data_IF_076896802197
#
_entry.id   IF_076896802197
#
_cell.length_a   1.000
_cell.length_b   1.000
_cell.length_c   1.000
_cell.angle_alpha   90.00
_cell.angle_beta   90.00
_cell.angle_gamma   90.00
#
_symmetry.space_group_name_H-M   'P 1'
#
loop_
_entity.id
_entity.type
_entity.pdbx_description
1 polymer ?
#
# COMPACT_ATOMS: atom_id res chain seq x y z
N UNK A 1 16.38 13.66 4.92
CA UNK A 1 15.55 12.40 4.29
C UNK A 1 14.32 12.93 3.88
N UNK A 2 14.39 13.08 2.20
CA UNK A 2 12.92 13.43 1.62
C UNK A 2 11.87 12.53 2.29
N UNK A 3 10.69 12.98 1.91
CA UNK A 3 9.31 12.40 1.99
C UNK A 3 9.39 11.10 1.08
N UNK A 4 9.69 11.42 0.41
CA UNK A 4 9.23 10.42 -1.00
C UNK A 4 9.94 9.18 -0.47
N UNK A 5 11.63 9.36 -0.15
CA UNK A 5 12.47 8.10 0.03
C UNK A 5 12.13 7.31 1.34
N UNK A 6 11.56 8.22 2.19
CA UNK A 6 10.37 7.29 3.34
C UNK A 6 9.50 6.83 2.71
N UNK A 7 9.04 7.50 1.88
CA UNK A 7 7.38 6.53 1.79
C UNK A 7 7.62 5.39 1.06
N UNK A 8 8.79 5.22 0.11
CA UNK A 8 9.38 4.52 -0.40
C UNK A 8 10.29 3.10 -0.04
N UNK A 9 10.45 3.43 1.28
CA UNK A 9 11.36 2.57 2.02
C UNK A 9 9.75 2.03 2.79
N UNK A 10 8.92 2.41 3.32
CA UNK A 10 7.84 2.18 3.85
C UNK A 10 7.18 1.45 3.14
N UNK A 11 6.75 1.85 2.12
CA UNK A 11 6.20 0.61 1.29
C UNK A 11 6.71 -0.74 0.14
N UNK A 12 8.26 -0.20 0.15
CA UNK A 12 9.19 -1.50 -0.32
C UNK A 12 10.03 -2.31 0.48
N UNK A 13 10.09 -2.12 1.70
CA UNK A 13 11.15 -2.49 2.95
C UNK A 13 10.65 -2.88 4.18
N UNK A 14 9.84 -1.85 4.41
CA UNK A 14 8.94 -2.37 5.66
C UNK A 14 8.48 -3.52 5.88
N UNK A 15 7.67 -4.18 4.78
CA UNK A 15 6.56 -5.05 4.53
C UNK A 15 7.74 -6.56 4.14
N UNK A 16 9.14 -6.22 3.68
CA UNK A 16 10.08 -7.28 3.53
C UNK A 16 10.93 -7.73 5.03
N UNK A 17 10.87 -6.29 5.46
CA UNK A 17 11.33 -6.66 7.17
C UNK A 17 10.57 -7.33 8.13
N UNK A 18 9.15 -6.76 7.91
CA UNK A 18 8.25 -7.83 8.86
C UNK A 18 8.13 -9.07 8.38
N UNK A 19 8.40 -9.72 6.95
CA UNK A 19 7.89 -10.94 6.45
C UNK A 19 9.51 -11.89 7.35
N UNK A 20 10.96 -11.50 7.20
CA UNK A 20 11.84 -12.04 7.36
C UNK A 20 12.00 -12.11 9.47
N UNK A 21 10.93 -11.09 9.87
CA UNK A 21 11.28 -10.72 10.78
C UNK A 21 10.44 -11.02 11.92
N UNK A 22 9.00 -11.19 11.19
CA UNK A 22 7.67 -10.93 12.06
C UNK A 22 6.69 -12.38 11.59
N UNK A 23 6.81 -13.29 11.07
CA UNK A 23 6.47 -14.26 10.60
C UNK A 23 4.99 -14.19 9.74
N UNK A 24 4.93 -12.31 9.25
CA UNK A 24 4.22 -12.16 8.53
C UNK A 24 4.05 -13.07 6.99
N UNK A 25 2.67 -13.37 6.77
CA UNK A 25 1.98 -14.31 5.85
C UNK A 25 2.46 -14.08 4.57
N UNK A 26 3.10 -14.98 3.79
CA UNK A 26 2.98 -14.41 2.07
C UNK A 26 2.28 -13.44 1.37
N UNK A 27 0.85 -14.14 1.72
CA UNK A 27 -0.25 -13.74 0.92
C UNK A 27 -0.16 -11.85 1.37
N UNK A 28 -0.22 -11.92 3.12
CA UNK A 28 -0.30 -10.26 3.03
C UNK A 28 0.93 -8.90 2.78
N UNK A 29 1.86 -9.73 2.45
CA UNK A 29 2.61 -8.92 1.78
C UNK A 29 2.58 -8.79 0.53
N UNK A 30 2.25 -9.64 0.00
CA UNK A 30 1.88 -9.52 -1.59
C UNK A 30 0.34 -8.38 -1.81
N UNK A 31 -0.71 -8.89 -0.77
CA UNK A 31 -1.72 -7.95 -0.82
C UNK A 31 -1.30 -6.27 -0.62
N UNK A 32 -0.62 -5.70 0.85
CA UNK A 32 0.41 -5.07 0.70
C UNK A 32 1.10 -4.28 -0.52
N UNK A 33 1.75 -4.96 -1.15
CA UNK A 33 2.55 -4.39 -2.47
C UNK A 33 1.63 -4.39 -3.17
N UNK A 34 0.50 -4.98 -3.94
CA UNK A 34 -0.99 -4.93 -5.12
C UNK A 34 -1.45 -3.56 -4.41
N UNK A 35 -1.55 -3.17 -3.12
CA UNK A 35 -2.56 -2.47 -2.84
C UNK A 35 -1.56 -1.14 -2.74
N UNK A 36 -0.13 -1.06 -2.50
CA UNK A 36 0.15 0.20 -2.95
C UNK A 36 0.83 0.36 -4.12
N UNK A 37 1.17 -0.12 -5.18
CA UNK A 37 1.34 -0.25 -6.26
C UNK A 37 -0.71 0.49 -7.13
N UNK A 38 -1.23 -0.39 -6.69
CA UNK A 38 -2.56 0.25 -7.21
C UNK A 38 -3.45 1.68 -6.74
N UNK A 39 -2.76 2.21 -5.08
CA UNK A 39 -2.85 3.34 -4.94
C UNK A 39 -1.84 4.44 -5.56
N UNK A 40 -0.46 4.31 -5.61
CA UNK A 40 0.38 5.09 -6.42
C UNK A 40 -0.16 4.85 -7.70
N UNK A 41 -0.76 4.16 -8.80
CA UNK A 41 -1.19 4.03 -10.07
C UNK A 41 -2.46 5.02 -9.92
N UNK A 42 -3.57 4.28 -9.21
CA UNK A 42 -4.54 5.06 -9.11
C UNK A 42 -4.55 6.46 -9.08
N UNK A 43 -3.78 6.79 -7.91
CA UNK A 43 -3.36 8.29 -7.62
C UNK A 43 -2.99 9.46 -9.25
N UNK A 44 -2.50 8.80 -9.47
CA UNK A 44 -1.81 9.15 -10.84
C UNK A 44 -3.04 9.34 -11.86
N UNK A 45 -3.63 8.28 -12.07
CA UNK A 45 -4.75 8.25 -13.12
C UNK A 45 -6.06 9.32 -12.44
N UNK A 46 -6.28 9.18 -12.02
CA UNK A 46 -7.19 10.10 -11.25
C UNK A 46 -6.93 11.19 -11.43
N UNK A 47 -5.55 12.06 -10.63
CA UNK A 47 -5.33 13.42 -10.55
C UNK A 47 -4.74 14.18 -11.94
N UNK A 48 -3.88 13.10 -13.04
CA UNK A 48 -3.13 13.59 -14.24
C UNK A 48 -3.71 13.35 -15.45
N UNK A 49 -4.74 12.38 -15.53
CA UNK A 49 -5.42 11.61 -16.79
C UNK A 49 -6.74 12.13 -16.79
N UNK A 50 -6.89 12.10 -18.22
CA UNK A 50 -8.41 12.75 -18.86
C UNK A 50 -9.48 11.71 -18.17
N UNK A 51 -10.77 12.27 -18.31
CA UNK A 51 -11.92 11.87 -17.56
C UNK A 51 -12.16 10.24 -17.30
N UNK A 52 -12.07 9.59 -18.66
CA UNK A 52 -12.23 8.15 -18.60
C UNK A 52 -10.84 7.32 -17.69
N UNK A 53 -9.74 7.34 -17.67
CA UNK A 53 -8.99 7.32 -16.87
C UNK A 53 -9.16 7.70 -15.67
N UNK A 54 -9.45 8.54 -15.42
CA UNK A 54 -9.55 9.51 -14.00
C UNK A 54 -10.63 8.65 -13.03
N UNK A 55 -12.00 8.26 -13.69
CA UNK A 55 -12.56 7.27 -13.52
C UNK A 55 -12.01 6.09 -12.74
N UNK A 56 -11.10 5.25 -13.68
CA UNK A 56 -10.15 3.64 -13.59
C UNK A 56 -9.32 4.16 -12.32
N UNK A 57 -8.73 5.74 -12.32
CA UNK A 57 -7.85 6.10 -11.06
C UNK A 57 -8.54 5.87 -9.68
N UNK A 58 -9.53 6.66 -9.48
CA UNK A 58 -10.82 6.69 -8.34
C UNK A 58 -11.10 5.44 -7.74
N UNK A 59 -11.01 4.71 -8.93
CA UNK A 59 -12.31 2.64 -8.68
C UNK A 59 -10.61 2.42 -8.00
N UNK A 60 -9.41 2.57 -8.50
CA UNK A 60 -7.80 1.77 -7.81
C UNK A 60 -7.93 2.47 -6.54
N UNK A 61 -7.69 4.01 -6.16
CA UNK A 61 -7.05 4.42 -5.41
C UNK A 61 -7.68 4.08 -4.24
N UNK A 62 -9.33 4.65 -4.53
CA UNK A 62 -9.89 4.51 -2.80
C UNK A 62 -10.27 2.78 -2.37
N UNK A 63 -10.32 1.68 -3.01
CA UNK A 63 -9.92 0.40 -2.25
C UNK A 63 -8.82 0.17 -1.89
N UNK A 64 -7.65 0.22 -2.46
CA UNK A 64 -6.52 0.54 -2.24
C UNK A 64 -5.81 1.58 -0.71
N UNK A 65 -6.95 2.48 -0.64
CA UNK A 65 -5.98 3.35 0.11
C UNK A 65 -6.69 3.33 1.40
N UNK A 66 -8.31 2.26 1.50
CA UNK A 66 -8.70 1.84 2.63
C UNK A 66 -8.33 0.01 3.11
N UNK A 67 -7.88 0.05 1.92
CA UNK A 67 -6.78 -1.54 2.28
C UNK A 67 -5.61 -0.92 3.20
N UNK A 68 -4.64 0.09 3.06
CA UNK A 68 -3.39 0.07 3.35
C UNK A 68 -3.97 1.10 4.77
N UNK A 69 -5.16 1.48 5.20
CA UNK A 69 -5.62 2.15 6.51
C UNK A 69 -6.04 1.42 7.56
N UNK A 70 -6.44 -0.33 6.71
CA UNK A 70 -6.93 -1.21 6.98
C UNK A 70 -5.99 -1.88 7.78
N UNK A 71 -4.71 -2.85 6.70
CA UNK A 71 -3.38 -3.05 7.77
C UNK A 71 -2.73 -2.30 8.29
N UNK A 72 -2.51 -0.84 8.22
CA UNK A 72 -1.45 -0.46 9.17
C UNK A 72 -2.30 -0.50 10.62
N UNK A 73 -3.79 -0.26 10.66
CA UNK A 73 -4.28 -0.33 12.03
C UNK A 73 -4.28 -1.98 12.34
N UNK A 74 -4.16 -2.92 11.68
CA UNK A 74 -4.12 -4.01 11.97
C UNK A 74 -2.76 -5.02 11.87
N UNK A 75 -1.82 -4.12 11.55
CA UNK A 75 -0.01 -4.91 12.09
C UNK A 75 -0.04 -5.45 13.25
N UNK A 76 0.11 -3.95 14.33
CA UNK A 76 -0.01 -4.08 15.52
C UNK A 76 -0.83 -5.12 16.35
N UNK A 77 -1.68 -6.00 15.78
CA UNK A 77 -2.27 -7.20 16.19
C UNK A 77 -1.95 -8.42 16.99
N UNK A 78 -1.16 -8.39 16.15
CA UNK A 78 -0.34 -9.73 16.02
C UNK A 78 1.69 -9.76 17.15
N UNK A 79 1.72 -8.88 16.47
CA UNK A 79 2.67 -8.38 17.61
C UNK A 79 2.86 -8.36 19.01
N UNK A 80 1.80 -8.98 19.30
CA UNK A 80 1.55 -9.60 21.08
C UNK A 80 0.66 -10.94 21.48
N UNK A 81 2.29 -11.72 21.18
CA UNK A 81 2.24 -12.90 21.50
C UNK A 81 3.49 -13.17 22.41
#
# INVERSE_FOLDING_TARGET
MSLLFDLLTSVFVDPFVEYFYHDLTLGRILARLLASVALLGGMYLALFQSAPLSYVGWALAVPAGVYTLYDALTVNRHTRS
#
